data_IF_842714227485
#
_entry.id   IF_842714227485
#
_cell.length_a   1.000
_cell.length_b   1.000
_cell.length_c   1.000
_cell.angle_alpha   90.00
_cell.angle_beta   90.00
_cell.angle_gamma   90.00
#
_symmetry.space_group_name_H-M   'P 1'
#
loop_
_entity.id
_entity.type
_entity.pdbx_description
1 polymer ?
#
# COMPACT_ATOMS: atom_id res chain seq x y z
N UNK A 1 -0.86 -31.62 -21.90
CA UNK A 1 0.29 -30.70 -21.83
C UNK A 1 1.30 -31.50 -21.51
N UNK A 2 1.97 -31.50 -22.66
CA UNK A 2 3.33 -32.66 -22.83
C UNK A 2 4.64 -31.39 -21.70
N UNK A 3 5.53 -31.94 -21.04
CA UNK A 3 6.67 -31.04 -20.53
C UNK A 3 7.14 -30.31 -21.25
N UNK A 4 7.26 -30.17 -22.35
CA UNK A 4 7.44 -29.33 -23.51
C UNK A 4 6.77 -28.17 -23.96
N UNK A 5 5.11 -27.97 -23.64
CA UNK A 5 4.45 -26.87 -23.57
C UNK A 5 3.98 -26.40 -22.20
N UNK A 6 5.04 -26.31 -21.27
CA UNK A 6 5.17 -25.58 -20.17
C UNK A 6 5.98 -24.06 -20.57
N UNK A 7 5.49 -23.22 -19.93
CA UNK A 7 5.87 -21.78 -20.41
C UNK A 7 7.19 -21.69 -19.38
N UNK A 8 8.41 -21.26 -19.93
CA UNK A 8 9.85 -21.22 -19.91
C UNK A 8 9.81 -20.40 -18.46
N UNK A 9 10.25 -20.83 -17.41
CA UNK A 9 10.49 -20.23 -16.15
C UNK A 9 11.06 -19.10 -15.96
N UNK A 10 10.55 -17.91 -15.74
CA UNK A 10 10.94 -16.78 -15.49
C UNK A 10 12.55 -16.67 -14.33
N UNK A 11 13.36 -16.31 -14.48
CA UNK A 11 14.67 -16.07 -13.61
C UNK A 11 14.42 -14.68 -13.14
N UNK A 12 14.39 -13.80 -13.31
CA UNK A 12 14.27 -12.31 -12.52
C UNK A 12 12.96 -11.96 -12.56
N UNK A 13 12.69 -11.16 -12.07
CA UNK A 13 11.21 -10.82 -11.70
C UNK A 13 11.04 -9.61 -12.96
N UNK A 14 9.93 -9.81 -13.18
CA UNK A 14 9.32 -9.27 -14.60
C UNK A 14 8.97 -7.41 -14.51
N UNK A 15 9.79 -7.07 -15.51
CA UNK A 15 9.30 -5.72 -15.08
C UNK A 15 7.77 -5.03 -14.73
N UNK A 16 6.41 -5.42 -15.15
CA UNK A 16 5.31 -5.21 -14.07
C UNK A 16 5.33 -5.05 -12.91
N UNK A 17 6.38 -6.10 -12.58
CA UNK A 17 5.72 -6.80 -10.77
C UNK A 17 6.89 -5.90 -9.90
N UNK A 18 8.34 -5.30 -10.67
CA UNK A 18 9.14 -4.03 -10.24
C UNK A 18 8.55 -3.16 -10.21
N UNK A 19 7.73 -2.50 -11.03
CA UNK A 19 7.00 -1.43 -11.40
C UNK A 19 5.95 -1.47 -10.12
N UNK A 20 4.89 -2.04 -10.17
CA UNK A 20 4.12 -2.54 -9.17
C UNK A 20 4.28 -2.33 -7.33
N UNK A 21 5.75 -2.82 -7.34
CA UNK A 21 6.36 -3.29 -6.28
C UNK A 21 6.94 -1.41 -5.71
N UNK A 22 7.12 -0.44 -7.17
CA UNK A 22 7.53 0.28 -7.09
C UNK A 22 6.50 1.66 -6.32
N UNK A 23 5.50 1.29 -7.25
CA UNK A 23 4.04 2.19 -6.51
C UNK A 23 3.70 1.71 -5.28
N UNK A 24 3.66 0.78 -4.85
CA UNK A 24 3.16 0.35 -3.65
C UNK A 24 4.37 0.43 -2.98
N UNK A 25 5.17 0.93 -2.60
CA UNK A 25 7.10 1.26 -1.81
C UNK A 25 6.62 2.84 -2.04
N UNK A 26 6.21 3.50 -3.21
CA UNK A 26 5.80 4.96 -2.77
C UNK A 26 4.87 5.52 -1.95
N UNK A 27 4.08 4.84 -2.32
CA UNK A 27 2.46 4.56 -1.17
C UNK A 27 2.91 4.74 0.49
N UNK A 28 3.76 3.14 0.53
CA UNK A 28 3.87 3.28 1.85
C UNK A 28 4.91 4.52 2.61
N UNK A 29 5.80 4.38 1.80
CA UNK A 29 6.63 5.87 2.77
C UNK A 29 5.60 7.18 2.50
N UNK A 30 5.25 7.50 1.70
CA UNK A 30 3.87 8.48 1.56
C UNK A 30 3.08 8.83 3.08
N UNK A 31 2.07 7.06 2.81
CA UNK A 31 1.34 7.22 4.19
C UNK A 31 2.17 6.85 5.46
N UNK A 32 3.32 6.09 5.48
CA UNK A 32 4.15 6.43 6.79
C UNK A 32 4.43 7.74 7.49
N UNK A 33 4.67 8.39 6.38
CA UNK A 33 5.07 9.62 6.47
C UNK A 33 4.05 10.53 6.79
N UNK A 34 2.80 11.06 6.37
CA UNK A 34 2.09 11.57 6.95
C UNK A 34 1.68 10.76 7.92
N UNK A 35 1.34 9.64 7.99
CA UNK A 35 0.84 8.58 9.16
C UNK A 35 1.12 9.27 10.48
N UNK A 36 2.86 9.35 10.33
CA UNK A 36 3.73 9.84 11.77
C UNK A 36 3.36 10.87 12.02
N UNK A 37 3.81 11.89 11.25
CA UNK A 37 3.07 13.85 10.92
C UNK A 37 1.75 13.71 11.51
N UNK A 38 0.80 13.11 11.45
CA UNK A 38 -0.60 13.52 11.73
C UNK A 38 -1.03 12.78 12.88
N UNK A 39 0.12 11.30 13.57
CA UNK A 39 -0.47 10.82 14.81
C UNK A 39 0.05 11.98 15.75
N UNK A 40 1.37 12.13 15.00
CA UNK A 40 2.31 12.63 16.33
C UNK A 40 1.59 14.08 16.90
N UNK A 41 1.04 15.06 15.95
CA UNK A 41 0.64 16.29 15.87
C UNK A 41 -0.67 16.12 16.35
N UNK A 42 -1.61 15.54 16.51
CA UNK A 42 -2.72 14.77 16.62
C UNK A 42 -2.43 14.64 18.01
N UNK A 43 -1.83 14.02 18.78
CA UNK A 43 -1.50 13.04 19.83
C UNK A 43 -0.73 14.32 21.15
N UNK A 44 0.07 15.13 20.63
CA UNK A 44 -0.01 16.33 21.02
C UNK A 44 -0.95 17.23 21.16
N UNK A 45 -1.60 17.95 20.03
CA UNK A 45 -2.89 18.33 19.89
C UNK A 45 -3.84 17.81 21.40
N UNK A 46 -3.71 16.03 21.64
CA UNK A 46 -4.70 15.81 22.28
C UNK A 46 -4.25 16.06 24.35
N UNK A 47 -2.84 16.04 23.60
CA UNK A 47 -2.41 16.03 25.06
C UNK A 47 -2.04 17.63 26.15
N UNK A 48 -2.29 18.15 24.82
CA UNK A 48 -2.34 20.12 25.14
C UNK A 48 -3.29 20.38 25.44
N UNK A 49 -4.37 20.21 24.75
CA UNK A 49 -6.12 20.49 25.58
C UNK A 49 -6.50 20.13 26.91
N UNK A 50 -6.27 18.53 27.31
CA UNK A 50 -6.39 18.34 28.49
C UNK A 50 -5.12 18.50 29.60
N UNK A 51 -4.49 19.20 29.34
CA UNK A 51 -3.47 20.43 30.06
C UNK A 51 -4.20 21.45 29.72
N UNK A 52 -4.76 22.24 29.04
CA UNK A 52 -5.43 23.36 29.30
C UNK A 52 -6.65 22.68 30.05
N UNK A 53 -7.50 22.10 30.01
CA UNK A 53 -8.26 21.83 30.74
C UNK A 53 -8.29 21.58 32.36
N UNK A 54 -7.12 21.58 32.40
CA UNK A 54 -6.72 20.99 33.78
C UNK A 54 -6.01 22.01 34.12
N UNK A 55 -5.50 23.21 34.16
CA UNK A 55 -4.85 24.41 34.44
C UNK A 55 -5.73 25.77 34.54
N UNK A 56 -6.85 25.14 33.24
CA UNK A 56 -7.85 26.68 32.81
C UNK A 56 -9.37 26.32 32.55
N UNK A 57 -10.44 26.79 33.13
CA UNK A 57 -11.47 26.76 32.75
C UNK A 57 -12.14 26.40 31.48
N UNK A 58 -11.15 26.58 30.24
CA UNK A 58 -11.27 26.81 28.90
C UNK A 58 -11.85 25.65 28.32
N UNK A 59 -13.14 25.92 27.61
CA UNK A 59 -14.05 25.27 27.30
C UNK A 59 -12.84 24.55 25.25
N UNK A 60 -12.61 23.39 25.74
CA UNK A 60 -11.75 23.28 24.24
C UNK A 60 -12.20 21.81 23.76
N UNK A 61 -13.76 21.60 24.05
CA UNK A 61 -14.42 19.99 23.45
C UNK A 61 -14.22 20.04 21.90
N UNK A 62 -14.16 21.04 21.62
CA UNK A 62 -13.81 21.11 19.51
C UNK A 62 -12.63 21.13 19.24
N UNK A 63 -11.37 21.36 20.00
CA UNK A 63 -9.87 21.64 19.68
C UNK A 63 -9.82 19.79 20.04
N UNK A 64 -10.44 19.33 21.21
CA UNK A 64 -9.81 18.09 21.44
C UNK A 64 -10.37 17.02 20.73
N UNK A 65 -11.93 17.47 19.86
CA UNK A 65 -12.82 16.27 19.11
C UNK A 65 -11.66 16.24 17.98
N UNK A 66 -11.12 17.32 17.17
CA UNK A 66 -10.65 17.73 16.48
C UNK A 66 -9.10 17.15 16.19
N UNK A 67 -8.52 17.49 17.49
CA UNK A 67 -6.78 17.12 17.61
C UNK A 67 -7.15 15.41 17.61
N UNK A 68 -7.76 14.63 18.55
CA UNK A 68 -8.10 13.45 18.03
C UNK A 68 -8.51 12.48 16.88
N UNK A 69 -9.36 13.16 15.91
CA UNK A 69 -9.77 12.59 14.74
C UNK A 69 -8.60 13.09 13.77
N UNK A 70 -7.82 14.18 13.98
CA UNK A 70 -6.36 14.04 13.37
C UNK A 70 -5.36 12.79 13.55
N UNK A 71 -5.19 12.45 15.13
CA UNK A 71 -4.49 11.54 15.75
C UNK A 71 -5.05 9.95 14.81
N UNK A 72 -6.18 9.84 15.18
CA UNK A 72 -6.91 8.38 14.45
C UNK A 72 -6.70 8.61 13.11
N UNK A 73 -6.77 9.57 12.37
CA UNK A 73 -6.41 9.19 10.79
C UNK A 73 -4.96 9.29 10.71
N UNK A 74 -4.28 9.53 11.35
CA UNK A 74 -2.95 9.37 11.19
C UNK A 74 -2.53 8.00 11.38
N UNK A 75 -3.04 7.15 13.14
CA UNK A 75 -2.87 5.54 13.27
C UNK A 75 -3.27 4.63 12.00
N UNK A 76 -4.45 5.67 11.86
CA UNK A 76 -5.10 5.07 10.57
C UNK A 76 -3.86 4.87 8.98
N UNK A 77 -3.95 5.44 8.17
CA UNK A 77 -2.64 5.79 7.50
C UNK A 77 -1.46 5.02 8.01
N UNK A 78 -0.84 4.74 8.92
CA UNK A 78 0.11 3.88 9.68
C UNK A 78 -0.13 2.13 9.11
N UNK A 79 -1.31 2.09 9.86
CA UNK A 79 -1.83 1.26 9.91
C UNK A 79 -2.11 -0.16 8.50
N UNK A 80 -2.60 1.65 7.42
CA UNK A 80 -2.39 0.98 5.75
C UNK A 80 -1.27 0.83 5.19
N UNK A 81 -0.13 1.10 5.96
CA UNK A 81 1.41 1.53 5.17
C UNK A 81 1.88 0.56 5.52
N UNK A 82 2.13 0.17 7.16
CA UNK A 82 2.22 -1.37 7.26
C UNK A 82 1.73 -2.92 6.42
N UNK A 83 -0.15 -2.58 6.37
CA UNK A 83 -0.20 -3.82 5.04
C UNK A 83 0.44 -3.45 3.96
N UNK A 84 0.19 -2.65 3.39
CA UNK A 84 0.49 -2.21 1.95
C UNK A 84 2.56 -2.69 1.80
N UNK A 85 2.99 -2.79 3.05
CA UNK A 85 4.30 -2.81 2.91
C UNK A 85 4.68 -4.63 3.34
N UNK A 86 3.44 -5.41 3.83
CA UNK A 86 3.61 -6.78 4.18
C UNK A 86 3.37 -7.26 2.62
N UNK A 87 2.24 -6.25 1.78
CA UNK A 87 1.73 -7.21 0.43
C UNK A 87 2.85 -6.79 -0.77
N UNK A 88 3.35 -5.51 -0.61
CA UNK A 88 4.77 -5.43 -1.65
C UNK A 88 5.88 -5.91 -1.35
N UNK A 89 6.10 -6.29 0.29
CA UNK A 89 7.05 -7.47 0.39
C UNK A 89 6.73 -9.16 -0.70
N UNK A 90 5.39 -9.57 0.24
CA UNK A 90 4.20 -10.66 -0.66
C UNK A 90 4.42 -10.65 -2.32
N UNK A 91 4.95 -9.57 -2.95
CA UNK A 91 4.68 -9.15 -4.08
C UNK A 91 6.11 -9.94 -4.85
N UNK A 92 6.95 -9.40 -4.16
CA UNK A 92 7.94 -9.18 -4.40
C UNK A 92 8.93 -10.72 -4.18
N UNK A 93 7.98 -11.74 -3.35
CA UNK A 93 8.12 -12.92 -3.17
C UNK A 93 7.34 -13.74 -4.23
N UNK A 94 6.77 -13.11 -4.92
CA UNK A 94 5.68 -13.84 -5.91
C UNK A 94 4.66 -14.78 -5.05
N UNK A 95 4.10 -14.11 -4.29
CA UNK A 95 2.87 -14.64 -3.40
C UNK A 95 1.90 -13.83 -3.69
N UNK A 96 0.80 -15.33 -4.45
CA UNK A 96 -0.45 -15.18 -5.47
C UNK A 96 -1.34 -14.56 -4.08
N UNK A 97 -1.53 -14.95 -2.96
CA UNK A 97 -2.41 -13.87 -2.44
C UNK A 97 -2.05 -12.72 -1.95
N UNK A 98 -0.69 -12.20 -2.09
CA UNK A 98 -0.06 -10.76 -2.04
C UNK A 98 -0.54 -9.76 -3.56
N UNK A 99 -0.28 -11.04 -4.45
CA UNK A 99 -1.31 -10.16 -5.37
C UNK A 99 -2.56 -9.95 -5.72
N UNK A 100 -3.82 -10.44 -4.86
CA UNK A 100 -4.72 -10.61 -5.15
C UNK A 100 -5.29 -9.56 -3.50
N UNK A 101 -4.40 -9.61 -2.79
CA UNK A 101 -4.62 -8.43 -1.05
C UNK A 101 -4.58 -7.29 -1.80
N UNK A 102 -3.13 -6.74 -2.77
CA UNK A 102 -2.65 -5.78 -3.26
C UNK A 102 -3.58 -5.29 -4.27
N UNK A 103 -4.40 -5.45 -5.15
CA UNK A 103 -5.17 -5.62 -6.62
C UNK A 103 -6.81 -5.18 -5.52
N UNK A 104 -6.90 -5.88 -4.33
CA UNK A 104 -8.33 -5.81 -3.73
C UNK A 104 -8.27 -4.55 -2.97
N UNK A 105 -6.82 -3.80 -2.23
CA UNK A 105 -6.69 -2.92 -1.46
C UNK A 105 -6.30 -1.26 -2.11
N UNK A 106 -5.83 -2.04 -3.26
CA UNK A 106 -5.54 -0.50 -3.85
C UNK A 106 -7.30 0.04 -4.67
N UNK A 107 -7.78 -0.95 -5.40
CA UNK A 107 -9.11 -1.00 -5.62
C UNK A 107 -10.30 -0.30 -4.75
N UNK A 108 -10.02 -0.72 -3.30
CA UNK A 108 -11.33 -0.31 -2.53
C UNK A 108 -10.92 1.63 -2.39
N UNK A 109 -9.08 1.19 -2.38
CA UNK A 109 -8.52 3.03 -1.55
C UNK A 109 -9.13 3.84 -3.17
N UNK A 110 -8.70 3.17 -4.55
CA UNK A 110 -9.19 4.03 -4.91
C UNK A 110 -10.71 4.22 -5.21
N UNK A 111 -11.71 3.61 -4.94
CA UNK A 111 -12.86 3.48 -4.92
C UNK A 111 -13.34 4.78 -3.75
N UNK A 112 -12.60 4.36 -2.85
CA UNK A 112 -13.12 5.25 -1.29
C UNK A 112 -12.22 6.93 -1.82
N UNK A 113 -11.49 6.93 -2.03
CA UNK A 113 -10.90 7.97 -2.40
C UNK A 113 -11.75 9.01 -3.57
N UNK A 114 -12.58 8.31 -4.96
CA UNK A 114 -13.04 8.73 -5.62
C UNK A 114 -14.40 9.42 -4.88
N UNK A 115 -15.19 8.16 -4.06
CA UNK A 115 -16.33 8.32 -3.47
C UNK A 115 -16.17 9.35 -2.83
N UNK A 116 -15.51 9.68 -1.68
CA UNK A 116 -15.13 10.67 -0.83
C UNK A 116 -14.86 11.90 -1.93
N UNK A 117 -14.34 12.11 -2.52
CA UNK A 117 -14.10 13.04 -3.23
C UNK A 117 -15.43 13.78 -3.93
N UNK A 118 -16.16 12.82 -4.61
CA UNK A 118 -17.39 13.31 -5.16
C UNK A 118 -18.35 13.45 -4.20
N UNK A 119 -18.29 12.85 -2.95
CA UNK A 119 -19.61 13.58 -1.91
C UNK A 119 -19.38 14.64 -1.46
N UNK A 120 -17.72 15.16 -0.90
CA UNK A 120 -17.38 16.30 -0.94
C UNK A 120 -17.71 17.69 -1.34
N UNK A 121 -17.78 17.26 -3.19
CA UNK A 121 -18.18 18.20 -3.87
C UNK A 121 -16.61 18.81 -3.89
N UNK A 122 -15.83 18.75 -3.51
CA UNK A 122 -14.36 19.66 -3.70
C UNK A 122 -13.32 19.19 -4.57
N UNK A 123 -13.91 19.98 -6.08
CA UNK A 123 -13.16 20.07 -7.08
C UNK A 123 -11.61 20.12 -7.06
N UNK A 124 -11.07 20.96 -6.16
CA UNK A 124 -9.49 20.98 -6.00
C UNK A 124 -9.12 19.98 -5.25
N UNK A 125 -9.61 19.23 -4.38
CA UNK A 125 -8.99 17.85 -3.49
C UNK A 125 -9.26 16.87 -4.67
N UNK A 126 -10.30 16.93 -5.29
CA UNK A 126 -10.07 15.98 -6.46
C UNK A 126 -9.15 15.83 -7.52
N UNK A 127 -8.95 16.88 -7.75
CA UNK A 127 -7.75 17.31 -8.64
C UNK A 127 -6.18 17.14 -8.58
N UNK A 128 -5.95 17.04 -7.49
CA UNK A 128 -4.96 16.59 -6.20
C UNK A 128 -5.12 14.79 -6.38
N UNK A 129 -5.94 14.58 -5.51
CA UNK A 129 -5.90 13.49 -4.95
C UNK A 129 -6.55 12.04 -5.82
N UNK A 130 -6.63 12.62 -6.98
CA UNK A 130 -6.84 11.32 -8.29
C UNK A 130 -5.84 10.87 -8.89
N UNK A 131 -5.07 12.14 -9.54
CA UNK A 131 -3.88 11.84 -10.17
C UNK A 131 -2.30 11.21 -9.54
N UNK A 132 -2.89 11.51 -8.01
CA UNK A 132 -1.75 11.07 -7.58
C UNK A 132 -1.87 9.86 -6.25
N UNK A 133 -2.83 9.44 -5.85
CA UNK A 133 -3.17 8.18 -5.37
C UNK A 133 -4.39 7.53 -6.30
N UNK A 134 -5.28 7.81 -7.25
CA UNK A 134 -5.84 6.81 -7.40
C UNK A 134 -5.59 6.37 -8.98
N UNK A 135 -4.43 6.88 -9.77
CA UNK A 135 -4.10 6.67 -10.80
C UNK A 135 -2.99 5.66 -10.68
N UNK A 136 -1.90 6.02 -9.44
CA UNK A 136 -1.08 4.96 -9.53
C UNK A 136 -1.49 3.52 -8.51
N UNK A 137 -2.53 3.45 -7.80
CA UNK A 137 -3.19 2.51 -7.33
C UNK A 137 -4.00 1.70 -8.64
N UNK A 138 -4.33 2.38 -9.31
CA UNK A 138 -4.70 1.59 -10.76
C UNK A 138 -4.22 0.85 -11.49
N UNK A 139 -2.93 2.02 -11.86
CA UNK A 139 -1.66 1.16 -12.09
C UNK A 139 -1.19 0.39 -11.65
N UNK A 140 -0.89 0.15 -11.09
CA UNK A 140 0.20 -0.86 -9.56
C UNK A 140 -1.03 -2.68 -10.16
N UNK A 141 -2.48 -2.41 -9.71
CA UNK A 141 -3.33 -3.11 -10.04
C UNK A 141 -3.46 -3.84 -11.66
N UNK A 142 -3.42 -2.71 -12.80
CA UNK A 142 -2.81 -3.07 -13.76
C UNK A 142 -1.96 -3.59 -14.49
N UNK A 143 -0.22 -3.25 -13.70
CA UNK A 143 0.62 -4.08 -14.21
C UNK A 143 0.82 -5.57 -13.59
N UNK A 144 0.07 -6.20 -12.27
CA UNK A 144 -0.21 -7.25 -11.49
C UNK A 144 -0.96 -8.08 -12.34
N UNK A 145 -1.55 -7.84 -13.37
CA UNK A 145 -2.58 -8.95 -14.15
C UNK A 145 -2.01 -8.63 -15.35
N UNK A 146 -1.07 -8.14 -15.64
CA UNK A 146 -0.35 -8.39 -16.87
C UNK A 146 0.06 -9.74 -17.58
N UNK A 147 0.06 -10.75 -18.63
CA UNK A 147 0.65 -12.09 -18.79
C UNK A 147 1.78 -12.34 -17.77
N UNK A 148 2.95 -11.21 -18.32
CA UNK A 148 4.36 -11.99 -17.09
C UNK A 148 4.14 -11.80 -15.65
N UNK A 149 3.63 -11.08 -15.16
CA UNK A 149 3.04 -10.61 -13.58
C UNK A 149 2.26 -12.09 -13.44
N UNK A 150 1.25 -12.55 -14.25
CA UNK A 150 0.81 -13.56 -13.87
C UNK A 150 1.24 -15.10 -13.89
N UNK A 151 2.50 -14.88 -14.82
CA UNK A 151 3.26 -15.94 -14.98
C UNK A 151 3.60 -16.27 -13.49
N UNK A 152 4.85 -15.13 -13.14
CA UNK A 152 5.50 -14.61 -12.19
C UNK A 152 4.84 -15.13 -10.77
N UNK A 153 3.58 -15.18 -10.53
CA UNK A 153 2.48 -15.52 -9.31
C UNK A 153 2.26 -17.20 -9.46
N UNK A 154 2.26 -17.49 -10.83
CA UNK A 154 2.19 -18.74 -11.38
C UNK A 154 3.31 -20.07 -10.54
N UNK A 155 4.28 -19.05 -11.34
CA UNK A 155 5.71 -20.05 -10.89
C UNK A 155 6.35 -19.72 -9.16
N UNK A 156 5.57 -19.36 -7.77
CA UNK A 156 5.91 -19.07 -6.99
C UNK A 156 6.71 -18.41 -6.95
N UNK A 157 7.08 -17.22 -7.81
CA UNK A 157 8.32 -15.87 -7.75
C UNK A 157 9.97 -16.55 -8.10
N UNK A 158 10.47 -16.95 -6.89
CA UNK A 158 11.69 -17.03 -7.32
C UNK A 158 12.31 -18.74 -7.14
N UNK A 159 11.10 -19.73 -6.82
CA UNK A 159 11.27 -20.99 -6.78
C UNK A 159 11.79 -21.46 -7.99
N UNK A 160 11.52 -21.30 -9.43
CA UNK A 160 12.54 -21.92 -11.03
C UNK A 160 14.18 -21.77 -10.15
N UNK A 161 14.53 -20.48 -9.77
CA UNK A 161 15.56 -20.04 -9.26
C UNK A 161 16.44 -21.16 -8.69
N UNK A 162 16.03 -20.84 -7.26
CA UNK A 162 16.10 -21.81 -6.24
C UNK A 162 16.52 -22.93 -6.50
N UNK A 163 15.46 -23.84 -7.11
CA UNK A 163 15.29 -25.52 -7.31
C UNK A 163 16.65 -25.28 -8.59
N UNK A 164 17.04 -24.39 -9.14
CA UNK A 164 18.28 -24.45 -10.43
C UNK A 164 19.22 -24.48 -9.59
N UNK A 165 19.47 -23.60 -8.40
CA UNK A 165 20.89 -23.62 -7.76
C UNK A 165 20.98 -24.89 -7.41
N UNK A 166 20.32 -24.80 -6.11
CA UNK A 166 20.51 -26.18 -5.50
C UNK A 166 21.05 -27.23 -6.53
N UNK A 167 19.82 -27.30 -7.22
CA UNK A 167 20.82 -28.82 -8.54
C UNK A 167 21.79 -28.98 -9.29
N UNK A 168 22.16 -27.52 -9.32
CA UNK A 168 23.42 -27.42 -9.81
C UNK A 168 24.43 -27.64 -8.33
N UNK A 169 24.00 -27.04 -6.98
CA UNK A 169 24.39 -27.23 -6.19
C UNK A 169 25.16 -28.76 -5.84
N UNK A 170 24.05 -29.89 -5.72
CA UNK A 170 24.22 -30.92 -5.47
C UNK A 170 24.90 -31.72 -6.26
N UNK A 171 25.52 -30.93 -7.54
CA UNK A 171 25.97 -31.82 -8.78
C UNK A 171 27.80 -31.85 -8.52
N UNK A 172 28.15 -30.62 -7.80
CA UNK A 172 29.35 -30.43 -7.87
C UNK A 172 30.13 -31.10 -6.26
#
# INVERSE_FOLDING_TARGET
>A
MTPADAPEPLYETPGPVKGAQTIAFLQVVTLFGIGTTLSTVGSLGTWLTRLLEFFTDADVAVLHDDAFAVQLAGWTMLGAAVILGVLTWGIGAGKRWAQIGLAVLETALGASIAVGTGLLGNQALALVTVPFAVIPALGSVVLLVTGSANQWFAQHGWEPWYRRYYEKRNRA
#
